data_IF_586046507532
#
_entry.id   IF_586046507532
#
_cell.length_a   1.000
_cell.length_b   1.000
_cell.length_c   1.000
_cell.angle_alpha   90.00
_cell.angle_beta   90.00
_cell.angle_gamma   90.00
#
_symmetry.space_group_name_H-M   'P 1'
#
loop_
_entity.id
_entity.type
_entity.pdbx_description
1 polymer ?
#
# COMPACT_ATOMS: atom_id res chain seq x y z
N UNK A 1 18.41 -19.22 0.59
CA UNK A 1 17.80 -21.12 0.53
C UNK A 1 16.82 -21.31 1.63
N UNK A 2 16.58 -20.81 2.54
CA UNK A 2 15.93 -20.94 3.75
C UNK A 2 14.76 -19.48 3.81
N UNK A 3 14.76 -18.53 2.77
CA UNK A 3 13.69 -17.57 3.47
C UNK A 3 12.40 -17.72 2.21
N UNK A 4 11.47 -17.26 3.64
CA UNK A 4 10.02 -17.45 2.62
C UNK A 4 9.56 -15.94 2.04
N UNK A 5 8.55 -16.41 0.81
CA UNK A 5 8.43 -15.18 0.18
C UNK A 5 8.13 -13.94 0.62
N UNK A 6 7.41 -13.96 1.83
CA UNK A 6 6.91 -12.81 2.50
C UNK A 6 7.92 -12.11 3.39
N UNK A 7 9.47 -13.09 3.70
CA UNK A 7 10.59 -12.05 3.59
C UNK A 7 11.36 -11.59 2.94
N UNK A 8 11.54 -11.64 1.69
CA UNK A 8 11.47 -11.02 0.44
C UNK A 8 10.87 -10.04 -0.06
N UNK A 9 9.25 -9.87 -0.14
CA UNK A 9 8.36 -8.41 0.66
C UNK A 9 8.80 -8.20 1.04
N UNK A 10 9.08 -8.16 2.71
CA UNK A 10 9.65 -7.07 3.58
C UNK A 10 10.75 -6.55 3.23
N UNK A 11 11.93 -7.36 3.14
CA UNK A 11 13.15 -6.38 2.38
C UNK A 11 12.72 -5.44 1.27
N UNK A 12 11.81 -5.64 0.40
CA UNK A 12 11.56 -4.26 -0.48
C UNK A 12 11.92 -2.92 0.54
N UNK A 13 11.21 -3.13 1.48
CA UNK A 13 11.48 -1.65 2.39
C UNK A 13 12.68 -1.71 2.93
N UNK A 14 13.48 -2.39 3.02
CA UNK A 14 14.64 -2.07 3.92
C UNK A 14 15.65 -0.86 3.54
N UNK A 15 15.87 -0.07 4.28
CA UNK A 15 16.91 0.92 4.11
C UNK A 15 17.47 1.78 5.10
N UNK A 16 18.40 2.08 4.79
CA UNK A 16 19.68 2.50 6.15
C UNK A 16 18.71 3.63 6.05
N UNK A 17 18.95 3.40 7.81
CA UNK A 17 18.31 5.18 8.75
C UNK A 17 19.26 5.72 9.36
N UNK A 18 20.15 4.95 9.67
CA UNK A 18 21.25 5.90 10.97
C UNK A 18 22.55 4.43 11.16
N UNK A 19 23.87 4.92 11.17
CA UNK A 19 24.72 3.89 11.71
C UNK A 19 25.89 4.12 10.45
N UNK A 20 27.22 3.25 10.02
CA UNK A 20 28.26 3.02 9.07
C UNK A 20 27.29 3.26 7.72
N UNK A 21 27.48 3.97 7.27
CA UNK A 21 27.21 3.93 5.77
C UNK A 21 27.68 2.36 4.58
N UNK A 22 29.24 2.34 5.06
CA UNK A 22 29.65 1.12 4.60
C UNK A 22 28.93 -0.16 4.60
N UNK A 23 28.40 -0.65 6.03
CA UNK A 23 28.22 -1.73 6.38
C UNK A 23 26.41 -1.55 6.10
N UNK A 24 26.06 -0.37 6.07
CA UNK A 24 24.54 -0.11 5.35
C UNK A 24 24.28 -0.85 4.01
N UNK A 25 25.66 -0.52 3.03
CA UNK A 25 25.52 -0.63 1.73
C UNK A 25 25.72 -2.32 1.54
N UNK A 26 26.73 -2.56 2.33
CA UNK A 26 26.98 -4.12 2.42
C UNK A 26 25.61 -4.57 2.63
N UNK A 27 24.81 -4.79 3.81
CA UNK A 27 23.48 -5.22 3.59
C UNK A 27 22.71 -5.51 2.71
N UNK A 28 22.55 -3.73 2.35
CA UNK A 28 21.46 -3.53 1.21
C UNK A 28 21.81 -4.83 0.01
N UNK A 29 23.61 -4.95 -0.31
CA UNK A 29 23.98 -6.02 -1.40
C UNK A 29 23.79 -7.20 -0.91
N UNK A 30 23.83 -7.47 0.21
CA UNK A 30 23.49 -9.11 0.79
C UNK A 30 22.01 -9.19 0.33
N UNK A 31 21.31 -8.77 0.66
CA UNK A 31 19.78 -8.35 0.53
C UNK A 31 19.13 -8.47 -1.18
N UNK A 32 20.05 -7.98 -1.73
CA UNK A 32 19.52 -7.51 -2.87
C UNK A 32 18.90 -8.82 -3.97
N UNK A 33 19.64 -9.49 -3.86
CA UNK A 33 19.29 -11.28 -4.86
C UNK A 33 17.75 -11.77 -4.13
N UNK A 34 17.98 -11.78 -3.22
CA UNK A 34 16.48 -12.31 -2.06
C UNK A 34 15.44 -11.47 -2.21
N UNK A 35 15.37 -10.02 -2.13
CA UNK A 35 14.19 -9.00 -2.87
C UNK A 35 13.70 -8.72 -4.47
N UNK A 36 15.11 -8.72 -5.18
CA UNK A 36 14.97 -8.85 -6.30
C UNK A 36 15.57 -9.90 -7.21
N UNK A 37 14.89 -11.40 -7.27
CA UNK A 37 15.41 -12.59 -7.74
C UNK A 37 15.16 -12.08 -9.13
N UNK A 38 16.88 -12.57 -9.44
CA UNK A 38 16.86 -12.72 -10.80
C UNK A 38 15.86 -13.39 -11.58
N UNK A 39 15.12 -13.07 -13.37
CA UNK A 39 14.40 -13.37 -13.51
C UNK A 39 12.76 -13.41 -12.44
N UNK A 40 12.63 -12.48 -11.82
CA UNK A 40 11.41 -12.53 -10.65
C UNK A 40 11.07 -13.71 -10.04
N UNK A 41 9.25 -13.76 -9.66
CA UNK A 41 8.99 -14.70 -8.72
C UNK A 41 8.54 -16.24 -9.80
N UNK A 42 8.52 -17.28 -8.96
CA UNK A 42 7.89 -18.30 -9.43
C UNK A 42 6.33 -17.97 -9.20
N UNK A 43 5.58 -19.07 -10.48
CA UNK A 43 4.29 -19.15 -10.33
C UNK A 43 3.99 -19.76 -8.69
N UNK A 44 4.66 -20.68 -8.02
CA UNK A 44 3.98 -20.87 -6.89
C UNK A 44 4.21 -19.51 -5.95
N UNK A 45 5.40 -18.83 -5.88
CA UNK A 45 5.62 -18.03 -5.13
C UNK A 45 4.81 -16.65 -5.05
N UNK A 46 4.35 -16.42 -6.44
CA UNK A 46 3.36 -15.80 -6.74
C UNK A 46 1.82 -15.95 -5.90
N UNK A 47 1.71 -17.25 -6.21
CA UNK A 47 0.40 -18.26 -5.50
C UNK A 47 0.43 -17.71 -3.55
N UNK A 48 1.67 -18.17 -3.51
CA UNK A 48 2.12 -18.28 -1.69
C UNK A 48 1.80 -16.25 -1.37
N UNK A 49 1.99 -15.84 -2.22
CA UNK A 49 2.01 -14.39 -1.42
C UNK A 49 0.31 -13.88 -1.64
N UNK A 50 -0.23 -14.02 -2.84
CA UNK A 50 -1.58 -14.09 -2.62
C UNK A 50 -2.21 -14.76 -1.67
N UNK A 51 -1.98 -15.62 -1.07
CA UNK A 51 -2.78 -16.63 0.10
C UNK A 51 -2.42 -15.94 1.51
N UNK A 52 -1.04 -15.29 1.46
CA UNK A 52 -0.73 -15.01 2.68
C UNK A 52 -1.15 -13.36 2.88
N UNK A 53 -1.47 -12.30 1.55
CA UNK A 53 -2.45 -11.27 1.26
C UNK A 53 -3.94 -11.54 1.84
N UNK A 54 -4.56 -12.90 1.65
CA UNK A 54 -5.92 -13.06 1.98
C UNK A 54 -6.21 -13.69 3.32
N UNK A 55 -5.44 -14.27 4.20
CA UNK A 55 -5.14 -14.43 5.46
C UNK A 55 -4.61 -13.22 6.04
N UNK A 56 -4.13 -12.43 5.60
CA UNK A 56 -3.66 -11.10 6.05
C UNK A 56 -4.85 -10.02 6.09
N UNK A 57 -6.30 -10.12 5.17
CA UNK A 57 -7.17 -9.64 5.34
C UNK A 57 -8.18 -10.11 6.44
N UNK A 58 -8.26 -11.23 6.47
CA UNK A 58 -9.11 -11.96 7.69
C UNK A 58 -8.85 -11.76 9.12
N UNK A 59 -7.78 -12.21 9.19
CA UNK A 59 -6.32 -11.76 10.93
C UNK A 59 -6.34 -10.51 11.27
N UNK A 60 -5.88 -9.63 10.47
CA UNK A 60 -5.71 -8.64 10.89
C UNK A 60 -6.27 -7.13 10.41
N UNK A 61 -7.64 -7.74 10.30
CA UNK A 61 -8.49 -6.82 10.31
C UNK A 61 -9.02 -5.84 11.75
N UNK A 62 -8.76 -4.97 12.18
CA UNK A 62 -9.20 -4.40 13.62
C UNK A 62 -10.68 -4.75 13.88
N UNK A 63 -10.69 -4.58 15.11
CA UNK A 63 -11.77 -5.21 15.84
C UNK A 63 -13.05 -3.64 16.19
N UNK A 64 -14.31 -4.21 15.71
CA UNK A 64 -15.00 -2.86 16.30
C UNK A 64 -15.31 -1.52 14.79
N UNK A 65 -13.98 -1.88 13.88
CA UNK A 65 -13.58 -1.19 12.69
C UNK A 65 -14.35 -1.90 11.20
N UNK A 66 -15.71 -0.38 10.81
CA UNK A 66 -16.14 -1.30 9.77
C UNK A 66 -14.94 -1.37 8.72
N UNK A 67 -14.92 -2.55 7.82
CA UNK A 67 -13.82 -2.97 7.18
C UNK A 67 -14.03 -1.80 5.84
N UNK A 68 -15.08 -1.51 5.41
CA UNK A 68 -15.11 -0.35 4.44
C UNK A 68 -14.35 0.99 4.57
N UNK A 69 -14.54 1.35 6.08
CA UNK A 69 -13.87 2.49 6.30
C UNK A 69 -12.55 2.26 7.40
N UNK A 70 -11.66 0.69 7.54
CA UNK A 70 -10.27 0.45 7.75
C UNK A 70 -9.29 0.88 7.18
N UNK A 71 -8.41 1.53 7.33
CA UNK A 71 -7.76 2.49 6.47
C UNK A 71 -6.34 2.15 6.27
N UNK A 72 -5.88 0.95 7.06
CA UNK A 72 -4.37 0.30 6.16
C UNK A 72 -5.20 -1.35 5.93
N UNK A 73 -6.09 -1.98 7.15
CA UNK A 73 -6.53 -3.25 6.34
C UNK A 73 -7.71 -3.29 5.50
N UNK A 74 -8.43 -2.49 5.49
CA UNK A 74 -9.98 -1.96 4.71
C UNK A 74 -9.31 -2.25 2.51
N UNK A 75 -10.77 -2.79 2.67
CA UNK A 75 -10.60 -3.39 0.85
C UNK A 75 -10.27 -1.47 0.16
N UNK A 76 -9.25 -1.74 -0.84
CA UNK A 76 -8.70 -0.96 -1.34
C UNK A 76 -7.97 0.35 -0.51
N UNK A 77 -7.65 -0.08 0.74
CA UNK A 77 -6.88 0.67 1.89
C UNK A 77 -5.21 0.84 1.49
N UNK A 78 -4.67 1.42 2.73
CA UNK A 78 -3.11 1.15 1.88
C UNK A 78 -2.75 0.29 1.74
N UNK A 79 -2.95 -1.41 2.70
CA UNK A 79 -2.44 -2.64 2.85
C UNK A 79 -2.52 -3.17 1.12
N UNK A 80 -3.90 -2.99 0.10
CA UNK A 80 -4.21 -3.48 -0.92
C UNK A 80 -2.99 -2.65 -1.88
N UNK A 81 -2.89 -1.67 -2.01
CA UNK A 81 -2.35 -0.88 -3.04
C UNK A 81 -0.26 -0.43 -2.75
N UNK A 82 0.13 -0.95 -1.15
CA UNK A 82 1.10 -2.06 -1.20
C UNK A 82 1.34 -2.96 -1.54
N UNK A 83 0.33 -3.94 -1.54
CA UNK A 83 0.67 -5.07 -2.06
C UNK A 83 1.01 -5.10 -3.48
N UNK A 84 0.04 -4.89 -4.21
CA UNK A 84 0.01 -4.58 -5.35
C UNK A 84 1.33 -4.19 -5.70
N UNK A 85 1.84 -3.07 -5.85
CA UNK A 85 3.33 -2.56 -5.76
C UNK A 85 4.41 -3.57 -5.84
N UNK A 86 3.93 -4.28 -4.44
CA UNK A 86 5.21 -4.98 -3.67
C UNK A 86 5.33 -6.28 -4.85
N UNK A 87 4.08 -6.83 -5.23
CA UNK A 87 3.94 -8.05 -6.10
C UNK A 87 4.64 -7.48 -7.40
N UNK A 88 4.86 -6.66 -8.10
CA UNK A 88 4.94 -6.12 -8.99
C UNK A 88 6.83 -5.78 -9.11
N UNK A 89 7.02 -5.50 -7.85
CA UNK A 89 8.30 -5.30 -7.76
C UNK A 89 9.34 -6.64 -7.54
N UNK A 90 9.00 -7.42 -7.09
CA UNK A 90 9.61 -8.48 -6.48
C UNK A 90 9.12 -9.81 -8.02
N UNK A 91 8.14 -8.93 -8.86
CA UNK A 91 8.43 -10.01 -10.24
C UNK A 91 9.55 -9.39 -11.02
N UNK A 92 9.39 -7.98 -10.86
CA UNK A 92 10.24 -7.16 -12.33
C UNK A 92 11.35 -6.70 -11.79
N UNK A 93 11.80 -6.17 -10.39
CA UNK A 93 12.76 -5.29 -10.04
C UNK A 93 14.31 -5.61 -10.33
N UNK A 94 13.78 -6.86 -11.01
CA UNK A 94 15.52 -7.20 -11.42
C UNK A 94 15.85 -6.24 -12.66
N UNK A 95 14.77 -6.68 -13.69
CA UNK A 95 15.00 -6.04 -14.84
C UNK A 95 14.51 -4.82 -15.27
N UNK A 96 13.72 -3.60 -14.32
CA UNK A 96 13.48 -2.54 -14.04
C UNK A 96 13.55 -1.51 -12.57
N UNK A 97 14.97 -0.85 -12.88
CA UNK A 97 15.23 -0.34 -12.38
C UNK A 97 14.74 0.91 -11.38
N UNK A 98 13.41 1.40 -11.80
CA UNK A 98 12.97 2.32 -11.23
C UNK A 98 12.14 1.80 -9.78
N UNK A 99 11.71 0.22 -10.25
CA UNK A 99 11.42 -0.20 -8.98
C UNK A 99 12.10 -0.77 -7.99
N UNK A 100 13.11 -0.45 -8.15
CA UNK A 100 14.30 -0.49 -7.10
C UNK A 100 14.35 0.88 -5.92
N UNK A 101 12.98 0.98 -5.31
CA UNK A 101 12.91 1.93 -4.20
C UNK A 101 11.88 1.42 -2.91
N UNK A 102 12.30 1.58 -2.04
CA UNK A 102 11.47 1.30 -1.02
C UNK A 102 9.95 2.03 -0.86
N UNK A 103 9.76 2.94 -1.65
CA UNK A 103 8.92 3.95 -1.53
C UNK A 103 7.40 3.35 -2.33
N UNK A 104 5.89 3.22 -2.05
CA UNK A 104 4.90 2.88 -2.55
C UNK A 104 5.04 3.68 -3.85
N UNK A 105 4.78 5.01 -3.76
CA UNK A 105 4.17 6.08 -5.11
C UNK A 105 5.21 5.87 -6.27
N UNK A 106 6.67 6.33 -5.75
CA UNK A 106 7.57 5.88 -6.89
C UNK A 106 7.72 4.60 -7.59
N UNK A 107 7.60 3.45 -7.06
CA UNK A 107 7.24 1.99 -8.15
C UNK A 107 6.15 2.21 -8.29
N UNK A 108 4.83 2.83 -7.82
CA UNK A 108 4.18 2.82 -8.13
C UNK A 108 3.71 3.28 -9.73
N UNK A 109 4.40 4.40 -9.80
CA UNK A 109 4.56 5.09 -10.82
C UNK A 109 5.70 4.49 -12.28
N UNK A 110 7.02 4.03 -11.37
CA UNK A 110 7.86 3.34 -12.14
C UNK A 110 7.10 1.93 -12.86
N UNK A 111 6.43 1.47 -12.28
CA UNK A 111 5.45 0.22 -12.85
C UNK A 111 4.62 0.99 -14.05
N UNK A 112 4.06 1.74 -13.60
CA UNK A 112 3.24 2.28 -15.09
C UNK A 112 4.06 2.67 -16.35
N UNK A 113 5.13 3.54 -16.11
CA UNK A 113 6.06 3.94 -17.32
C UNK A 113 6.80 2.54 -17.82
N UNK A 114 7.13 1.88 -16.88
CA UNK A 114 7.56 0.31 -17.95
C UNK A 114 6.21 -0.84 -18.56
N UNK A 115 5.27 -0.17 -18.08
CA UNK A 115 3.84 -0.99 -19.35
C UNK A 115 3.38 -2.07 -18.56
N UNK A 116 3.95 -1.98 -16.74
CA UNK A 116 3.28 -3.61 -16.01
C UNK A 116 2.12 -3.26 -15.01
N UNK A 117 1.92 -1.79 -15.14
CA UNK A 117 0.52 -1.86 -14.78
C UNK A 117 -0.42 -0.56 -15.75
N UNK A 118 -1.47 -0.55 -16.21
CA UNK A 118 -2.42 0.13 -17.13
C UNK A 118 -1.99 1.27 -16.32
N UNK A 119 -2.23 2.83 -17.46
CA UNK A 119 -2.40 3.82 -16.39
C UNK A 119 -3.20 4.57 -15.61
N UNK A 120 -4.39 4.09 -16.11
CA UNK A 120 -5.55 4.09 -15.37
C UNK A 120 -6.02 3.41 -14.22
N UNK A 121 -5.20 2.71 -14.10
CA UNK A 121 -5.40 1.33 -12.70
C UNK A 121 -4.34 2.01 -12.05
N UNK A 122 -3.04 2.32 -12.21
CA UNK A 122 -2.41 3.47 -11.91
C UNK A 122 -2.65 4.70 -11.01
N UNK A 123 -3.28 5.49 -12.05
CA UNK A 123 -4.10 6.92 -11.37
C UNK A 123 -4.94 6.17 -10.08
N UNK A 124 -5.69 5.19 -10.45
CA UNK A 124 -6.90 5.12 -9.57
C UNK A 124 -5.89 4.35 -7.97
N UNK A 125 -5.03 3.67 -8.31
CA UNK A 125 -4.53 2.99 -6.80
C UNK A 125 -3.57 4.38 -6.50
N UNK A 126 -3.05 5.50 -7.11
CA UNK A 126 -2.38 6.71 -6.52
C UNK A 126 -3.25 7.37 -5.98
N UNK A 127 -4.38 7.87 -6.33
CA UNK A 127 -5.70 8.66 -5.89
C UNK A 127 -6.10 8.18 -4.55
N UNK A 128 -6.24 6.72 -4.97
CA UNK A 128 -6.56 5.78 -3.19
C UNK A 128 -5.99 5.64 -2.01
N UNK A 129 -4.43 5.54 -2.32
CA UNK A 129 -3.49 5.56 -1.35
C UNK A 129 -3.05 6.74 -0.76
N UNK A 130 -3.21 7.99 -2.00
CA UNK A 130 -2.58 8.98 -1.45
C UNK A 130 -3.38 9.78 -0.68
N UNK A 131 -5.09 9.22 -0.85
CA UNK A 131 -6.46 10.11 0.01
C UNK A 131 -6.27 9.28 1.09
N UNK A 132 -5.97 8.04 1.53
CA UNK A 132 -6.00 7.66 2.91
C UNK A 132 -4.96 7.12 3.67
N UNK A 133 -3.64 7.89 2.85
CA UNK A 133 -2.52 8.29 3.56
C UNK A 133 -3.01 9.76 4.49
N UNK A 134 -3.54 10.51 3.21
CA UNK A 134 -3.95 12.05 3.89
C UNK A 134 -5.06 11.95 5.17
N UNK A 135 -6.09 10.75 4.97
CA UNK A 135 -6.97 10.59 6.02
C UNK A 135 -6.29 9.96 7.46
N UNK A 136 -5.72 9.24 6.93
CA UNK A 136 -4.99 8.71 8.24
C UNK A 136 -3.80 9.68 9.48
N UNK A 137 -3.13 10.71 8.52
CA UNK A 137 -2.66 12.00 8.91
C UNK A 137 -3.46 12.71 9.49
N UNK A 138 -4.63 13.12 8.39
CA UNK A 138 -5.49 13.92 9.53
C UNK A 138 -6.28 13.65 10.92
N UNK A 139 -6.49 12.62 10.84
CA UNK A 139 -6.72 11.97 11.90
C UNK A 139 -5.89 12.02 13.32
N UNK A 140 -4.84 12.05 12.99
CA UNK A 140 -3.31 12.05 14.21
C UNK A 140 -3.89 13.76 14.47
N UNK A 141 -3.98 14.23 13.79
CA UNK A 141 -4.02 16.41 13.51
C UNK A 141 -5.20 16.12 14.51
N UNK A 142 -6.23 16.02 14.15
CA UNK A 142 -7.49 16.12 15.01
C UNK A 142 -7.32 15.12 15.91
N UNK A 143 -7.36 14.47 16.49
CA UNK A 143 -7.42 13.42 17.40
C UNK A 143 -6.66 13.58 18.70
N UNK A 144 -5.30 13.63 18.15
CA UNK A 144 -3.91 13.53 18.84
C UNK A 144 -3.49 12.16 18.65
N UNK A 145 -4.34 11.31 18.34
CA UNK A 145 -3.63 10.11 18.59
C UNK A 145 -4.21 8.81 17.07
N UNK A 146 -3.16 8.15 16.37
CA UNK A 146 -3.47 7.53 15.61
C UNK A 146 -4.77 6.72 15.58
N UNK A 147 -5.11 6.06 14.64
CA UNK A 147 -6.81 5.59 14.48
C UNK A 147 -6.61 4.32 12.88
N UNK A 148 -7.07 3.45 13.11
CA UNK A 148 -7.57 2.53 12.42
C UNK A 148 -8.46 2.57 11.28
N UNK A 149 -9.29 3.22 11.65
CA UNK A 149 -10.47 3.35 10.53
C UNK A 149 -10.92 4.43 10.79
N UNK A 150 -11.23 5.30 9.63
CA UNK A 150 -12.71 6.86 9.88
C UNK A 150 -14.30 6.50 10.27
N UNK A 151 -13.68 7.50 11.05
CA UNK A 151 -15.33 7.48 12.10
C UNK A 151 -16.13 7.61 11.00
N UNK A 152 -17.45 7.06 11.12
CA UNK A 152 -18.21 7.11 9.77
C UNK A 152 -19.43 8.25 10.37
N UNK A 153 -19.20 9.25 11.19
CA UNK A 153 -19.84 10.63 11.38
C UNK A 153 -19.32 11.38 12.86
N UNK A 154 -19.94 12.51 13.16
CA UNK A 154 -19.47 13.23 14.19
C UNK A 154 -18.61 14.16 13.81
N UNK A 155 -18.10 15.17 15.27
CA UNK A 155 -16.69 15.81 15.00
C UNK A 155 -15.59 15.31 14.59
N UNK A 156 -15.13 14.10 14.47
CA UNK A 156 -13.98 13.95 14.28
C UNK A 156 -13.82 13.62 12.22
N UNK A 157 -15.44 12.82 12.45
CA UNK A 157 -14.81 13.19 10.51
C UNK A 157 -15.43 14.13 10.15
N UNK A 158 -15.91 15.35 10.68
CA UNK A 158 -16.08 16.77 10.18
C UNK A 158 -14.54 17.67 10.27
N UNK A 159 -13.81 17.33 11.33
CA UNK A 159 -12.49 17.71 11.71
C UNK A 159 -11.54 17.36 10.03
N UNK A 160 -11.54 15.66 10.32
CA UNK A 160 -10.82 15.14 8.69
C UNK A 160 -10.83 15.99 7.64
N UNK A 161 -12.13 16.14 7.15
CA UNK A 161 -13.39 16.23 6.13
C UNK A 161 -12.44 18.05 6.33
N UNK A 162 -12.24 18.77 7.27
CA UNK A 162 -11.96 20.23 7.50
C UNK A 162 -10.55 20.38 7.05
N UNK A 163 -9.70 19.47 7.46
CA UNK A 163 -8.23 19.14 7.70
C UNK A 163 -7.69 19.24 6.07
N UNK A 164 -8.77 18.07 5.26
CA UNK A 164 -8.21 17.65 3.72
C UNK A 164 -8.91 18.93 3.04
N UNK A 165 -9.17 20.29 3.24
CA UNK A 165 -9.87 20.93 2.17
C UNK A 165 -11.35 20.91 2.07
N UNK A 166 -12.21 20.33 2.49
CA UNK A 166 -13.32 20.32 2.21
C UNK A 166 -14.40 21.45 3.24
N UNK A 167 -15.05 22.14 2.46
CA UNK A 167 -16.13 22.96 3.69
C UNK A 167 -16.88 22.32 4.66
N UNK A 168 -16.78 23.41 5.37
CA UNK A 168 -17.83 23.60 6.41
C UNK A 168 -19.15 22.04 6.67
N UNK A 169 -19.42 21.10 6.75
CA UNK A 169 -20.49 21.21 6.45
C UNK A 169 -21.25 19.89 5.28
N UNK A 170 -19.49 19.35 4.63
CA UNK A 170 -19.81 18.79 3.69
C UNK A 170 -19.17 17.45 3.92
N UNK A 171 -18.96 17.10 5.38
CA UNK A 171 -18.62 15.53 5.50
C UNK A 171 -18.67 14.47 5.03
N UNK A 172 -20.09 14.55 4.37
CA UNK A 172 -21.05 13.43 3.77
C UNK A 172 -20.16 13.19 2.32
N UNK A 173 -19.79 14.38 1.64
CA UNK A 173 -19.57 14.46 0.44
C UNK A 173 -18.21 13.78 0.56
N UNK A 174 -17.16 14.14 1.54
CA UNK A 174 -15.78 13.89 1.80
C UNK A 174 -15.95 12.25 1.94
N UNK A 175 -17.04 11.85 2.82
CA UNK A 175 -17.12 10.58 3.40
C UNK A 175 -17.55 9.42 1.79
N UNK A 176 -18.11 10.13 1.05
CA UNK A 176 -18.85 9.33 -0.21
C UNK A 176 -17.76 9.26 -1.14
N UNK A 177 -17.14 10.43 -1.13
CA UNK A 177 -15.25 10.21 -2.03
C UNK A 177 -14.13 9.30 -1.84
N UNK A 178 -13.88 9.32 -0.11
CA UNK A 178 -13.25 8.08 0.62
C UNK A 178 -14.05 6.59 -0.23
N UNK A 179 -15.38 6.58 0.05
CA UNK A 179 -15.81 5.09 -0.14
C UNK A 179 -15.84 4.66 -2.09
N UNK A 180 -16.10 5.92 -2.74
CA UNK A 180 -15.93 5.67 -4.16
C UNK A 180 -14.37 5.45 -4.42
N UNK A 181 -13.22 6.04 -4.38
CA UNK A 181 -11.85 6.00 -4.22
C UNK A 181 -11.21 4.64 -4.13
N UNK A 182 -11.84 4.09 -2.98
CA UNK A 182 -11.60 2.90 -1.91
C UNK A 182 -11.96 1.66 -2.99
N UNK A 183 -13.32 1.85 -3.23
CA UNK A 183 -14.02 0.66 -3.83
C UNK A 183 -13.44 0.61 -5.31
N UNK A 184 -12.83 1.51 -5.99
CA UNK A 184 -12.07 1.83 -7.22
C UNK A 184 -11.18 1.03 -6.88
N UNK A 185 -10.05 1.43 -6.03
CA UNK A 185 -9.02 0.97 -6.31
C UNK A 185 -8.90 -0.46 -5.56
N UNK A 186 -10.21 -0.96 -4.90
CA UNK A 186 -10.33 -2.51 -4.52
C UNK A 186 -10.66 -3.53 -6.34
N UNK A 187 -11.28 -2.50 -6.93
CA UNK A 187 -11.66 -3.70 -8.09
C UNK A 187 -10.35 -3.36 -8.82
N UNK A 188 -9.20 -2.27 -8.90
CA UNK A 188 -8.11 -2.78 -9.58
C UNK A 188 -7.81 -3.63 -8.81
N UNK A 189 -7.35 -3.92 -7.49
CA UNK A 189 -6.69 -4.91 -6.84
C UNK A 189 -7.19 -6.21 -7.19
N UNK A 190 -8.37 -6.96 -6.95
CA UNK A 190 -8.93 -7.58 -7.62
C UNK A 190 -8.41 -8.41 -8.94
N UNK A 191 -8.50 -7.44 -9.83
CA UNK A 191 -8.07 -7.69 -11.79
C UNK A 191 -6.26 -7.86 -11.35
N UNK A 192 -5.59 -7.11 -11.11
CA UNK A 192 -3.74 -6.81 -10.81
C UNK A 192 -3.39 -7.95 -10.02
N UNK A 193 -4.03 -7.80 -8.45
CA UNK A 193 -3.57 -8.75 -7.80
C UNK A 193 -3.72 -10.33 -7.53
N UNK A 194 -4.97 -10.74 -7.87
CA UNK A 194 -5.71 -12.27 -7.61
C UNK A 194 -6.00 -12.79 -9.11
N UNK A 195 -5.98 -11.86 -9.83
CA UNK A 195 -6.12 -12.36 -11.57
C UNK A 195 -5.24 -13.60 -11.99
#
# INVERSE_FOLDING_TARGET
RWSHVWEAQALLRAAPIAGDPGLGQEFLDLIEPVRRPPGGLTTEQVREIRRIKARMETERMPRGVDPKLALKMGPGGLADVEWVVQLLQLQNGAEVPGLRTPSTLPALRAAVEAGLLDPTDGAVLEAAWSLVARVRNALVLVRGKPAEGLPSSGRDLAGVARVLGYPADTQGDFLDDYRRATRRARAVVERVFYA
#
